data_IF_262036276710
#
_entry.id   IF_262036276710
#
_cell.length_a   1.000
_cell.length_b   1.000
_cell.length_c   1.000
_cell.angle_alpha   90.00
_cell.angle_beta   90.00
_cell.angle_gamma   90.00
#
_symmetry.space_group_name_H-M   'P 1'
#
loop_
_entity.id
_entity.type
_entity.pdbx_description
1 polymer ?
#
# COMPACT_ATOMS: atom_id res chain seq x y z
N UNK A 1 21.83 -7.73 0.42
CA UNK A 1 22.40 -8.09 -1.09
C UNK A 1 21.14 -7.49 -1.93
N UNK A 2 20.16 -6.86 -1.24
CA UNK A 2 19.39 -6.03 -2.39
C UNK A 2 20.33 -4.81 -2.45
N UNK A 3 20.51 -4.07 -1.92
CA UNK A 3 21.34 -2.46 -1.82
C UNK A 3 22.91 -3.01 -1.88
N UNK A 4 23.39 -3.51 -1.78
CA UNK A 4 25.08 -4.27 -1.80
C UNK A 4 25.15 -4.34 -3.14
N UNK A 5 24.40 -5.16 -4.04
CA UNK A 5 24.70 -6.33 -4.79
C UNK A 5 23.82 -6.11 -6.26
N UNK A 6 22.76 -6.04 -5.82
CA UNK A 6 21.81 -6.16 -6.99
C UNK A 6 20.87 -5.31 -7.61
N UNK A 7 20.90 -3.75 -6.44
CA UNK A 7 20.57 -2.81 -6.77
C UNK A 7 22.04 -1.86 -7.88
N UNK A 8 23.19 -1.91 -7.77
CA UNK A 8 24.20 -1.39 -7.98
C UNK A 8 24.72 -2.45 -9.36
N UNK A 9 24.37 -3.26 -9.75
CA UNK A 9 24.65 -3.96 -10.48
C UNK A 9 23.96 -3.57 -11.57
N UNK A 10 22.30 -3.63 -11.56
CA UNK A 10 20.99 -3.17 -11.72
C UNK A 10 21.20 -1.51 -12.84
N UNK A 11 22.01 -0.98 -11.90
CA UNK A 11 22.43 0.48 -12.65
C UNK A 11 23.57 0.56 -13.12
N UNK A 12 24.21 -0.11 -12.93
CA UNK A 12 25.38 -0.38 -13.66
C UNK A 12 24.84 -0.67 -14.97
N UNK A 13 24.40 -1.29 -15.13
CA UNK A 13 23.93 -2.35 -16.91
C UNK A 13 22.62 -0.83 -17.63
N UNK A 14 21.72 -0.41 -16.69
CA UNK A 14 21.14 0.41 -17.21
C UNK A 14 21.66 1.85 -17.44
N UNK A 15 22.83 2.20 -16.97
CA UNK A 15 23.28 3.37 -17.53
C UNK A 15 24.46 3.58 -18.29
N UNK A 16 24.86 2.40 -18.38
CA UNK A 16 25.42 1.67 -19.03
C UNK A 16 25.10 1.82 -21.04
N UNK A 17 24.34 1.65 -20.89
CA UNK A 17 22.95 1.41 -22.49
C UNK A 17 22.60 2.89 -22.48
N UNK A 18 22.89 3.33 -23.78
CA UNK A 18 22.24 4.87 -24.19
C UNK A 18 20.58 4.84 -24.32
N UNK A 19 20.47 3.84 -25.27
CA UNK A 19 19.31 3.26 -26.02
C UNK A 19 17.75 2.64 -24.85
N UNK A 20 17.01 3.40 -25.12
CA UNK A 20 15.56 3.52 -24.34
C UNK A 20 15.27 1.67 -23.90
N UNK A 21 14.98 1.00 -25.50
CA UNK A 21 14.74 -0.36 -25.45
C UNK A 21 15.55 -0.97 -24.86
N UNK A 22 16.45 -0.78 -24.79
CA UNK A 22 17.72 -1.80 -24.16
C UNK A 22 17.57 -1.77 -22.78
N UNK A 23 17.34 -0.08 -21.93
CA UNK A 23 17.09 0.00 -20.91
C UNK A 23 16.32 -0.75 -20.63
N UNK A 24 15.42 -1.05 -21.06
CA UNK A 24 13.99 -1.45 -20.44
C UNK A 24 14.45 -3.10 -20.58
N UNK A 25 14.86 -3.64 -21.65
CA UNK A 25 14.97 -5.09 -21.07
C UNK A 25 16.19 -5.30 -20.33
N UNK A 26 17.20 -4.74 -20.12
CA UNK A 26 17.77 -4.53 -18.75
C UNK A 26 16.77 -4.34 -17.23
N UNK A 27 16.11 -4.05 -17.41
CA UNK A 27 14.88 -3.28 -16.08
C UNK A 27 14.01 -5.00 -16.27
N UNK A 28 13.45 -5.29 -17.47
CA UNK A 28 12.83 -6.67 -17.43
C UNK A 28 13.46 -7.82 -16.85
N UNK A 29 14.87 -7.57 -17.27
CA UNK A 29 15.79 -9.15 -16.72
C UNK A 29 15.88 -9.12 -15.10
N UNK A 30 16.15 -7.50 -14.33
CA UNK A 30 16.52 -7.23 -13.31
C UNK A 30 15.15 -7.75 -12.48
N UNK A 31 13.66 -7.32 -13.13
CA UNK A 31 12.69 -7.71 -12.56
C UNK A 31 12.21 -8.68 -12.40
N UNK A 32 12.73 -9.42 -13.59
CA UNK A 32 12.40 -11.22 -13.68
C UNK A 32 13.04 -12.16 -12.15
N UNK A 33 14.18 -11.68 -12.46
CA UNK A 33 15.34 -12.26 -11.56
C UNK A 33 15.14 -12.10 -10.23
N UNK A 34 14.91 -10.62 -9.74
CA UNK A 34 14.49 -9.83 -8.47
C UNK A 34 13.00 -10.54 -7.56
N UNK A 35 12.06 -10.94 -8.66
CA UNK A 35 10.58 -12.07 -8.58
C UNK A 35 10.90 -13.03 -8.68
N UNK A 36 11.43 -13.97 -9.17
CA UNK A 36 11.74 -15.18 -9.30
C UNK A 36 12.80 -15.67 -8.23
N UNK A 37 14.06 -14.58 -7.18
CA UNK A 37 14.32 -14.99 -6.06
C UNK A 37 13.25 -14.99 -4.87
N UNK A 38 12.20 -14.61 -4.96
CA UNK A 38 10.89 -14.65 -3.83
C UNK A 38 10.32 -15.85 -4.35
N UNK A 39 9.83 -15.87 -5.79
CA UNK A 39 8.91 -16.35 -5.88
C UNK A 39 9.16 -17.54 -7.61
N UNK A 40 9.99 -18.52 -7.39
CA UNK A 40 10.66 -19.28 -8.61
C UNK A 40 9.36 -19.78 -9.11
N UNK A 41 8.57 -20.02 -8.99
CA UNK A 41 7.12 -20.98 -9.60
C UNK A 41 6.19 -19.51 -10.21
N UNK A 42 5.97 -18.47 -9.06
CA UNK A 42 5.04 -18.08 -9.44
C UNK A 42 5.39 -16.66 -10.53
N UNK A 43 6.69 -16.81 -10.89
CA UNK A 43 6.67 -15.55 -12.31
C UNK A 43 6.40 -15.59 -13.30
N UNK A 44 6.03 -17.48 -13.33
CA UNK A 44 5.39 -17.59 -14.48
C UNK A 44 4.03 -17.32 -14.69
N UNK A 45 3.15 -17.12 -13.81
CA UNK A 45 2.01 -16.82 -13.71
C UNK A 45 1.93 -15.40 -14.20
N UNK A 46 2.66 -14.60 -13.52
CA UNK A 46 3.04 -12.79 -13.66
C UNK A 46 3.16 -12.55 -15.54
N UNK A 47 4.18 -13.50 -15.77
CA UNK A 47 4.45 -13.64 -17.33
C UNK A 47 3.02 -13.81 -18.19
N UNK A 48 2.07 -15.09 -17.82
CA UNK A 48 0.98 -15.16 -18.32
C UNK A 48 -0.26 -14.49 -17.90
N UNK A 49 -0.31 -13.52 -17.21
CA UNK A 49 -0.97 -12.24 -16.83
C UNK A 49 -0.52 -11.28 -18.04
N UNK A 50 0.92 -11.09 -18.04
CA UNK A 50 1.26 -9.94 -18.85
C UNK A 50 0.66 -10.51 -20.15
N UNK A 51 1.04 -11.86 -20.64
CA UNK A 51 0.93 -12.20 -22.28
C UNK A 51 -0.89 -12.00 -22.06
N UNK A 52 -1.90 -12.36 -21.58
CA UNK A 52 -3.00 -12.36 -21.66
C UNK A 52 -3.40 -10.98 -21.86
N UNK A 53 -3.09 -10.18 -20.62
CA UNK A 53 -3.76 -8.54 -20.55
C UNK A 53 -2.90 -8.04 -22.56
N UNK A 54 -1.58 -8.03 -22.57
CA UNK A 54 -1.35 -7.42 -24.06
C UNK A 54 -2.20 -8.01 -25.17
N UNK A 55 -2.09 -9.29 -25.22
CA UNK A 55 -3.16 -9.55 -26.13
C UNK A 55 -4.59 -9.75 -26.30
N UNK A 56 -4.92 -9.64 -25.10
CA UNK A 56 -6.55 -8.88 -24.86
C UNK A 56 -6.57 -7.28 -25.59
N UNK A 57 -6.05 -6.64 -25.02
CA UNK A 57 -5.48 -4.73 -25.13
C UNK A 57 -5.11 -4.70 -26.63
N UNK A 58 -4.57 -5.32 -27.13
CA UNK A 58 -4.23 -5.63 -28.82
C UNK A 58 -5.64 -5.77 -29.89
N UNK A 59 -6.28 -7.07 -28.95
CA UNK A 59 -8.06 -7.23 -29.93
C UNK A 59 -8.62 -5.89 -29.48
N UNK A 60 -8.69 -5.42 -27.96
CA UNK A 60 -9.66 -4.60 -27.69
C UNK A 60 -9.30 -2.94 -28.80
N UNK A 61 -8.01 -3.26 -29.40
CA UNK A 61 -7.71 -1.87 -30.05
C UNK A 61 -7.89 -1.65 -31.53
N UNK A 62 -7.92 -2.86 -32.15
CA UNK A 62 -8.09 -3.98 -33.66
C UNK A 62 -9.17 -3.56 -33.65
N UNK A 63 -10.73 -4.02 -32.41
CA UNK A 63 -11.86 -4.17 -33.12
C UNK A 63 -12.53 -2.98 -31.82
N UNK A 64 -12.00 -1.83 -31.78
CA UNK A 64 -13.09 -1.15 -31.18
C UNK A 64 -14.03 -0.40 -31.89
N UNK A 65 -14.97 -0.03 -31.13
CA UNK A 65 -16.26 0.35 -31.32
C UNK A 65 -17.22 -0.76 -32.05
N UNK A 66 -16.61 -2.40 -32.11
CA UNK A 66 -17.13 -3.84 -32.62
C UNK A 66 -18.02 -4.31 -31.07
N UNK A 67 -18.91 -5.30 -31.63
CA UNK A 67 -19.01 -5.89 -30.40
C UNK A 67 -18.55 -7.05 -29.37
N UNK A 68 -17.58 -7.27 -30.37
CA UNK A 68 -16.59 -8.79 -29.95
C UNK A 68 -15.58 -7.51 -28.67
N UNK A 69 -15.36 -6.77 -28.86
CA UNK A 69 -14.52 -5.91 -27.87
C UNK A 69 -14.71 -6.19 -25.96
N UNK A 70 -16.37 -6.11 -26.30
CA UNK A 70 -16.66 -6.30 -24.51
C UNK A 70 -16.12 -7.88 -24.19
N UNK A 71 -16.48 -8.77 -25.34
CA UNK A 71 -15.79 -10.43 -24.80
C UNK A 71 -14.40 -10.37 -24.65
N UNK A 72 -13.52 -9.44 -25.23
CA UNK A 72 -11.80 -9.17 -24.89
C UNK A 72 -12.12 -8.80 -23.62
N UNK A 73 -12.78 -7.52 -23.24
CA UNK A 73 -12.47 -6.87 -21.43
C UNK A 73 -13.27 -7.83 -20.53
N UNK A 74 -13.95 -8.30 -21.10
CA UNK A 74 -14.73 -9.60 -20.41
C UNK A 74 -13.89 -10.64 -19.96
N UNK A 75 -12.95 -11.76 -21.06
CA UNK A 75 -11.83 -12.16 -20.69
C UNK A 75 -11.08 -11.97 -20.10
N UNK A 76 -10.39 -10.69 -20.16
CA UNK A 76 -9.34 -9.84 -18.91
C UNK A 76 -9.70 -10.11 -17.42
N UNK A 77 -11.41 -9.37 -17.56
CA UNK A 77 -11.59 -9.81 -15.83
C UNK A 77 -11.98 -10.58 -15.19
N UNK A 78 -12.63 -11.57 -16.08
CA UNK A 78 -12.80 -13.09 -15.78
C UNK A 78 -11.26 -13.73 -15.17
N UNK A 79 -10.60 -14.05 -15.88
CA UNK A 79 -9.23 -14.46 -15.93
C UNK A 79 -8.96 -13.92 -15.09
N UNK A 80 -8.41 -12.69 -14.60
CA UNK A 80 -7.29 -11.84 -13.53
C UNK A 80 -8.38 -12.16 -12.79
N UNK A 81 -9.64 -12.20 -12.19
CA UNK A 81 -10.08 -12.22 -11.50
C UNK A 81 -10.42 -13.24 -10.66
N UNK A 82 -10.60 -14.06 -12.10
CA UNK A 82 -10.73 -16.12 -11.32
C UNK A 82 -9.90 -16.13 -10.84
N UNK A 83 -8.14 -15.94 -11.60
CA UNK A 83 -6.87 -16.28 -10.80
C UNK A 83 -6.53 -15.69 -9.21
N UNK A 84 -7.35 -14.63 -9.19
CA UNK A 84 -6.83 -14.03 -7.72
C UNK A 84 -7.74 -14.32 -6.88
N UNK A 85 -9.48 -15.25 -7.22
CA UNK A 85 -10.35 -15.55 -6.73
C UNK A 85 -9.86 -17.38 -6.23
N UNK A 86 -9.00 -17.55 -6.87
CA UNK A 86 -8.88 -19.65 -6.78
C UNK A 86 -7.06 -18.94 -5.76
N UNK A 87 -6.47 -17.99 -5.90
CA UNK A 87 -5.59 -18.63 -5.76
C UNK A 87 -5.67 -17.65 -3.93
N UNK A 88 -6.28 -16.38 -3.77
CA UNK A 88 -6.37 -15.77 -2.16
C UNK A 88 -7.52 -16.22 -1.87
N UNK A 89 -9.03 -16.76 -2.18
CA UNK A 89 -9.95 -16.71 -1.84
C UNK A 89 -10.41 -18.46 -1.56
N UNK A 90 -10.01 -18.86 -2.24
CA UNK A 90 -11.01 -20.17 -2.10
C UNK A 90 -10.89 -21.18 -1.33
N UNK A 91 -9.99 -20.88 -0.27
CA UNK A 91 -9.82 -21.94 1.21
C UNK A 91 -10.64 -20.77 2.18
N UNK A 92 -10.94 -19.87 1.92
CA UNK A 92 -11.43 -19.02 2.91
C UNK A 92 -13.36 -19.07 2.65
N UNK A 93 -13.61 -19.08 0.98
CA UNK A 93 -14.66 -19.38 0.90
C UNK A 93 -15.53 -20.47 1.35
N UNK A 94 -14.43 -21.85 0.73
CA UNK A 94 -14.61 -23.38 1.36
C UNK A 94 -14.83 -22.99 2.61
N UNK A 95 -13.82 -23.11 3.67
CA UNK A 95 -13.64 -23.22 5.53
C UNK A 95 -15.02 -22.25 5.82
N UNK A 96 -15.59 -21.32 4.89
CA UNK A 96 -16.57 -20.40 5.50
C UNK A 96 -18.16 -20.83 5.08
N UNK A 97 -18.45 -21.70 3.58
CA UNK A 97 -19.25 -22.78 3.36
C UNK A 97 -19.32 -23.84 4.68
N UNK A 98 -18.11 -24.74 4.84
CA UNK A 98 -18.10 -25.60 5.85
C UNK A 98 -18.39 -25.42 7.18
N UNK A 99 -18.29 -23.73 7.56
CA UNK A 99 -18.56 -23.48 9.04
C UNK A 99 -20.48 -22.92 8.97
N UNK A 100 -21.00 -22.55 8.23
CA UNK A 100 -21.62 -22.37 7.96
C UNK A 100 -23.22 -23.23 7.50
N UNK A 101 -22.30 -24.39 6.77
CA UNK A 101 -23.23 -25.55 6.51
C UNK A 101 -23.27 -26.70 6.81
N UNK A 102 -21.93 -26.55 8.35
CA UNK A 102 -21.34 -27.88 8.66
C UNK A 102 -21.02 -29.15 7.90
N UNK A 103 -20.50 -28.79 6.38
CA UNK A 103 -20.39 -29.24 5.61
C UNK A 103 -18.76 -29.89 5.87
N UNK A 104 -18.15 -30.93 5.47
CA UNK A 104 -16.31 -31.29 5.51
C UNK A 104 -15.80 -31.33 4.13
N UNK A 105 -15.76 -30.49 2.98
CA UNK A 105 -15.14 -30.24 2.05
C UNK A 105 -13.86 -29.51 1.90
N UNK A 106 -12.48 -30.74 1.34
CA UNK A 106 -11.45 -30.32 0.88
C UNK A 106 -10.91 -28.81 1.12
N UNK A 107 -10.14 -27.59 2.12
CA UNK A 107 -9.91 -26.25 1.67
C UNK A 107 -8.80 -26.69 1.20
N UNK A 108 -8.66 -26.00 -0.06
CA UNK A 108 -7.49 -25.80 -0.98
C UNK A 108 -6.39 -24.98 0.37
N UNK A 109 -5.46 -25.36 -0.01
CA UNK A 109 -4.09 -24.51 0.71
C UNK A 109 -3.11 -23.88 -0.33
N UNK A 110 -3.37 -23.59 -1.08
CA UNK A 110 -2.47 -22.83 -2.21
C UNK A 110 -1.63 -21.71 -1.77
N UNK A 111 -0.63 -22.23 -1.98
CA UNK A 111 0.66 -20.52 -1.97
C UNK A 111 0.19 -19.23 -2.19
N UNK A 112 -0.21 -17.83 -1.98
CA UNK A 112 -0.42 -17.01 -2.14
C UNK A 112 0.54 -16.27 -2.62
N UNK A 113 0.91 -16.27 -4.41
CA UNK A 113 2.14 -15.40 -4.91
C UNK A 113 1.98 -14.08 -4.47
N UNK A 114 3.28 -13.88 -4.40
CA UNK A 114 3.79 -12.44 -3.26
C UNK A 114 2.95 -11.20 -4.84
N UNK A 115 2.08 -10.60 -4.61
CA UNK A 115 2.15 -9.13 -5.33
C UNK A 115 1.11 -9.45 -6.17
N UNK A 116 0.19 -10.90 -6.35
CA UNK A 116 -0.87 -11.08 -7.25
C UNK A 116 -1.82 -9.68 -7.16
N UNK A 117 -2.31 -9.52 -5.86
CA UNK A 117 -3.28 -8.61 -6.25
C UNK A 117 -3.21 -7.08 -6.19
N UNK A 118 -1.52 -7.02 -6.60
CA UNK A 118 -1.00 -5.56 -7.22
C UNK A 118 -0.77 -5.75 -8.88
N UNK A 119 -0.25 -6.87 -9.41
CA UNK A 119 -0.56 -6.95 -10.63
C UNK A 119 -1.35 -7.27 -11.66
N UNK A 120 -2.23 -7.73 -10.56
CA UNK A 120 -3.65 -7.92 -11.70
C UNK A 120 -4.72 -6.97 -11.68
N UNK A 121 -4.19 -6.04 -10.30
CA UNK A 121 -4.77 -4.57 -10.72
C UNK A 121 -4.31 -3.55 -11.98
N UNK A 122 -3.33 -3.90 -11.88
CA UNK A 122 -2.44 -3.15 -12.62
C UNK A 122 -2.44 -3.80 -14.08
N UNK A 123 -2.70 -4.98 -14.42
CA UNK A 123 -2.43 -5.74 -15.76
C UNK A 123 -4.39 -5.34 -16.34
N UNK A 124 -5.42 -5.72 -15.66
CA UNK A 124 -7.00 -5.20 -15.32
C UNK A 124 -7.25 -3.56 -15.56
N UNK A 125 -6.32 -2.62 -14.79
CA UNK A 125 -6.70 -1.06 -15.33
C UNK A 125 -6.28 -1.10 -16.39
N UNK A 126 -5.12 -1.61 -17.43
CA UNK A 126 -4.34 -1.25 -18.19
C UNK A 126 -5.84 -1.75 -19.84
N UNK A 127 -5.98 -3.11 -19.11
CA UNK A 127 -6.84 -3.41 -20.29
C UNK A 127 -8.50 -2.27 -20.54
N UNK A 128 -8.71 -2.43 -19.19
CA UNK A 128 -9.96 -1.25 -19.35
C UNK A 128 -9.33 0.15 -19.53
N UNK A 129 -8.24 0.85 -19.80
CA UNK A 129 -8.50 2.17 -20.24
C UNK A 129 -7.91 1.68 -21.41
N UNK A 130 -7.22 0.53 -21.70
CA UNK A 130 -7.47 0.71 -23.54
C UNK A 130 -8.87 0.87 -24.32
N UNK A 131 -9.88 -0.23 -23.36
CA UNK A 131 -11.24 -0.28 -23.93
C UNK A 131 -11.53 1.48 -24.00
N UNK A 132 -11.93 1.66 -22.60
CA UNK A 132 -12.43 3.10 -22.73
C UNK A 132 -11.91 4.38 -23.17
N UNK A 133 -10.36 4.18 -24.12
CA UNK A 133 -10.16 5.12 -24.80
C UNK A 133 -8.81 5.61 -24.39
N UNK A 134 -8.65 5.44 -23.29
CA UNK A 134 -7.98 6.75 -22.20
C UNK A 134 -6.43 6.60 -22.23
N UNK A 135 -5.59 4.96 -22.99
CA UNK A 135 -4.13 4.52 -23.65
C UNK A 135 -4.38 3.82 -25.20
N UNK A 136 -3.34 4.52 -25.65
CA UNK A 136 -3.16 3.17 -26.69
C UNK A 136 -2.61 1.60 -26.52
N UNK A 137 -3.67 0.45 -26.87
CA UNK A 137 -2.56 -0.46 -26.60
C UNK A 137 -1.03 -0.65 -26.74
N UNK A 138 -0.15 -0.81 -26.16
CA UNK A 138 1.17 -0.84 -26.27
C UNK A 138 1.48 -1.98 -27.19
N UNK A 139 2.33 -1.77 -28.32
CA UNK A 139 2.66 -2.49 -29.24
C UNK A 139 4.30 -3.50 -29.12
N UNK A 140 4.57 -3.25 -27.84
CA UNK A 140 5.83 -3.93 -27.69
C UNK A 140 5.33 -4.80 -26.39
N UNK A 141 5.67 -6.27 -26.58
CA UNK A 141 5.36 -6.95 -25.63
C UNK A 141 6.58 -7.04 -24.52
N UNK A 142 8.01 -6.50 -24.36
CA UNK A 142 8.86 -6.19 -23.75
C UNK A 142 8.56 -4.83 -22.51
N UNK A 143 7.72 -3.81 -23.30
CA UNK A 143 7.77 -2.59 -22.97
C UNK A 143 6.36 -2.91 -22.07
N UNK A 144 5.32 -3.61 -22.46
CA UNK A 144 4.23 -3.98 -21.34
C UNK A 144 4.77 -4.90 -20.49
N UNK A 145 5.92 -5.74 -20.63
CA UNK A 145 6.03 -6.84 -19.47
C UNK A 145 6.87 -6.07 -18.86
N UNK A 146 7.67 -5.05 -18.94
CA UNK A 146 8.65 -4.50 -17.85
C UNK A 146 7.71 -3.51 -17.11
N UNK A 147 6.20 -2.73 -17.52
CA UNK A 147 5.34 -1.99 -16.80
C UNK A 147 4.87 -3.01 -15.67
N UNK A 148 4.41 -3.98 -16.21
CA UNK A 148 4.09 -4.83 -14.75
C UNK A 148 4.80 -5.38 -14.30
N UNK A 149 6.25 -6.20 -14.46
CA UNK A 149 7.05 -6.47 -13.67
C UNK A 149 8.01 -5.81 -12.84
N UNK A 150 7.98 -4.14 -13.11
CA UNK A 150 9.43 -3.47 -12.61
C UNK A 150 9.54 -3.79 -11.12
N UNK A 151 10.12 -4.15 -10.35
CA UNK A 151 10.54 -4.54 -9.56
C UNK A 151 10.72 -2.90 -8.17
N UNK A 152 10.60 -2.00 -8.72
CA UNK A 152 10.39 -1.28 -7.75
C UNK A 152 8.92 -0.96 -6.99
N UNK A 153 7.71 -1.15 -7.56
CA UNK A 153 6.39 -1.09 -7.52
C UNK A 153 6.29 -2.31 -7.31
N UNK A 154 6.40 -3.55 -8.12
CA UNK A 154 5.96 -4.59 -8.08
C UNK A 154 4.85 -5.34 -7.22
N UNK A 155 5.64 -5.80 -5.97
CA UNK A 155 4.92 -6.22 -5.12
C UNK A 155 4.23 -5.60 -3.62
N UNK A 156 4.35 -4.17 -3.58
CA UNK A 156 3.54 -3.38 -2.58
C UNK A 156 3.77 -1.91 -2.76
N UNK A 157 4.75 -1.48 -3.97
CA UNK A 157 4.35 -0.03 -4.67
C UNK A 157 2.97 0.72 -4.90
N UNK A 158 3.26 1.89 -5.37
CA UNK A 158 2.22 2.40 -5.24
C UNK A 158 1.23 1.69 -6.59
N UNK A 159 -0.14 1.42 -6.82
CA UNK A 159 -0.64 0.92 -7.92
C UNK A 159 -0.39 2.58 -9.13
N UNK A 160 0.70 1.66 -9.57
CA UNK A 160 0.93 2.61 -10.64
C UNK A 160 0.05 2.38 -12.03
N UNK A 161 -0.64 2.81 -12.37
CA UNK A 161 -1.55 2.95 -13.97
C UNK A 161 -0.59 3.06 -15.11
N UNK A 162 -0.92 2.27 -16.20
CA UNK A 162 -0.20 2.36 -17.65
C UNK A 162 -0.29 4.07 -17.90
N UNK A 163 -1.26 4.68 -17.66
CA UNK A 163 -1.42 6.07 -18.24
C UNK A 163 -0.68 6.89 -17.82
N UNK A 164 0.14 6.60 -15.94
CA UNK A 164 0.89 7.35 -15.41
C UNK A 164 2.30 7.29 -15.92
N UNK A 165 2.36 6.46 -16.45
CA UNK A 165 4.24 6.18 -17.04
C UNK A 165 4.13 6.15 -18.49
N UNK A 166 3.43 6.11 -19.60
CA UNK A 166 3.13 5.43 -20.70
C UNK A 166 4.25 6.01 -21.37
N UNK A 167 4.72 7.63 -21.48
CA UNK A 167 5.32 8.19 -21.91
C UNK A 167 6.44 7.70 -21.72
N UNK A 168 6.91 7.57 -20.39
CA UNK A 168 8.51 7.48 -19.46
C UNK A 168 8.56 5.78 -19.82
N UNK A 169 7.71 5.14 -20.35
CA UNK A 169 8.58 4.24 -21.24
C UNK A 169 9.07 4.04 -22.20
N UNK A 170 8.74 4.80 -23.04
CA UNK A 170 9.04 4.83 -24.81
C UNK A 170 10.72 6.05 -25.03
N UNK A 171 9.78 6.99 -23.82
CA UNK A 171 11.13 8.06 -23.73
C UNK A 171 11.11 8.25 -22.42
N UNK A 172 12.38 8.29 -21.71
CA UNK A 172 12.88 8.86 -20.45
C UNK A 172 14.40 9.88 -20.38
N UNK A 173 14.58 10.30 -19.87
CA UNK A 173 15.97 10.96 -19.17
C UNK A 173 16.24 11.13 -17.60
N UNK A 174 17.04 10.67 -17.11
CA UNK A 174 17.69 10.62 -15.64
C UNK A 174 18.59 11.68 -15.18
N UNK A 175 18.47 12.76 -15.14
CA UNK A 175 19.32 14.19 -14.67
C UNK A 175 19.83 13.47 -13.09
N UNK A 176 21.37 13.87 -12.87
CA UNK A 176 21.98 13.94 -11.66
C UNK A 176 21.47 14.14 -10.45
N UNK A 177 20.44 15.45 -10.87
CA UNK A 177 19.61 15.87 -9.71
C UNK A 177 18.51 15.04 -9.41
N UNK A 178 17.64 14.19 -10.54
CA UNK A 178 16.16 13.19 -10.36
C UNK A 178 16.89 12.19 -9.65
N UNK A 179 18.59 11.59 -10.08
CA UNK A 179 19.08 10.46 -9.12
C UNK A 179 18.97 10.78 -7.68
N UNK A 180 19.47 12.16 -7.38
CA UNK A 180 19.90 11.88 -6.06
C UNK A 180 18.59 12.85 -5.41
N UNK A 181 17.61 12.96 -5.90
CA UNK A 181 16.19 13.36 -5.29
C UNK A 181 15.11 11.99 -5.07
N UNK A 182 15.68 11.18 -5.74
CA UNK A 182 15.05 9.81 -5.77
C UNK A 182 15.84 8.86 -4.55
N UNK A 183 17.26 9.18 -5.00
CA UNK A 183 18.19 8.63 -3.56
C UNK A 183 18.06 8.99 -2.17
N UNK A 184 17.59 10.34 -1.96
CA UNK A 184 17.26 10.56 -0.73
C UNK A 184 15.74 10.14 -0.12
N UNK A 185 14.71 10.28 -1.38
CA UNK A 185 13.32 9.53 -0.91
C UNK A 185 13.55 8.31 -0.82
N UNK A 186 14.46 7.29 -0.93
CA UNK A 186 14.45 6.08 -0.97
C UNK A 186 15.23 5.93 0.50
N UNK A 187 16.29 6.79 0.47
CA UNK A 187 16.89 6.42 2.36
C UNK A 187 15.79 7.10 3.05
N UNK A 188 14.53 8.04 2.92
CA UNK A 188 13.88 8.04 4.05
C UNK A 188 13.09 7.35 4.15
N UNK A 189 12.50 6.60 3.23
CA UNK A 189 11.62 5.03 2.87
C UNK A 189 12.03 4.26 3.61
N UNK A 190 13.36 4.25 3.21
CA UNK A 190 14.16 2.98 4.26
C UNK A 190 14.41 3.60 5.78
N UNK A 191 14.97 4.44 6.33
CA UNK A 191 14.51 4.79 7.62
C UNK A 191 13.05 4.53 8.36
N UNK A 192 12.42 4.92 7.45
CA UNK A 192 10.21 4.54 7.63
C UNK A 192 10.50 3.00 8.23
N UNK A 193 10.76 2.24 7.22
CA UNK A 193 10.94 0.91 7.85
C UNK A 193 11.84 0.13 8.72
N UNK A 194 12.52 0.70 8.38
CA UNK A 194 13.82 0.05 9.43
C UNK A 194 13.55 0.62 10.89
N UNK A 195 13.99 2.07 11.10
CA UNK A 195 13.99 2.64 12.19
C UNK A 195 12.72 2.53 12.78
N UNK A 196 11.55 3.31 12.35
CA UNK A 196 10.16 3.07 12.82
C UNK A 196 8.99 2.12 13.29
N UNK A 197 9.28 1.36 11.61
CA UNK A 197 7.64 0.06 11.51
C UNK A 197 8.34 -0.71 12.46
N UNK A 198 9.86 -1.47 12.16
CA UNK A 198 9.96 -2.30 12.84
C UNK A 198 9.97 -2.35 14.27
N UNK A 199 10.77 -1.11 14.68
CA UNK A 199 10.61 -1.12 16.53
C UNK A 199 9.04 -1.01 16.89
N UNK A 200 8.25 -0.42 16.42
CA UNK A 200 7.18 0.21 16.58
C UNK A 200 6.41 -1.34 16.59
N UNK A 201 6.73 -2.16 15.39
CA UNK A 201 6.19 -3.61 15.45
C UNK A 201 6.14 -4.15 16.29
N UNK A 202 7.49 -4.63 17.16
CA UNK A 202 8.14 -5.44 17.78
C UNK A 202 7.43 -4.90 19.48
N UNK A 203 6.84 -3.53 19.90
CA UNK A 203 6.19 -2.81 20.75
C UNK A 203 5.21 -3.50 20.46
N UNK A 204 4.31 -3.05 19.32
CA UNK A 204 2.85 -3.39 19.17
C UNK A 204 2.39 -5.09 19.60
N UNK A 205 3.27 -5.71 19.27
CA UNK A 205 3.34 -7.39 19.38
C UNK A 205 3.46 -7.76 20.88
N UNK A 206 4.52 -7.19 21.56
CA UNK A 206 4.41 -7.42 22.83
C UNK A 206 3.53 -7.20 23.71
N UNK A 207 2.64 -6.26 23.17
CA UNK A 207 1.28 -5.31 24.06
C UNK A 207 0.27 -6.26 23.75
N UNK A 208 -0.21 -6.89 21.96
CA UNK A 208 -0.95 -7.74 21.90
C UNK A 208 -1.35 -9.31 21.93
N UNK A 209 -0.18 -9.90 22.22
CA UNK A 209 0.05 -11.04 21.68
C UNK A 209 -0.68 -11.79 22.79
N UNK A 210 -0.77 -11.15 23.86
CA UNK A 210 -2.19 -11.96 24.78
C UNK A 210 -3.24 -11.29 25.33
N UNK A 211 -3.64 -10.89 24.71
CA UNK A 211 -5.10 -9.70 24.98
C UNK A 211 -5.90 -9.95 26.17
N UNK A 212 -6.15 -11.69 25.95
CA UNK A 212 -7.43 -11.74 27.12
C UNK A 212 -6.84 -11.19 28.41
N UNK A 213 -5.28 -11.22 28.75
CA UNK A 213 -4.76 -11.03 30.36
C UNK A 213 -3.99 -9.16 30.24
N UNK A 214 -4.34 -8.74 29.45
CA UNK A 214 -3.75 -7.45 28.68
C UNK A 214 -4.73 -6.54 29.78
N UNK A 215 -3.76 -5.28 30.30
CA UNK A 215 -4.72 -4.11 30.79
C UNK A 215 -5.38 -3.14 29.83
N UNK A 216 -6.46 -2.07 30.01
CA UNK A 216 -7.29 -1.63 29.18
C UNK A 216 -6.08 -0.87 28.37
N UNK A 217 -5.62 -0.14 28.93
CA UNK A 217 -4.52 0.70 28.12
C UNK A 217 -3.22 -0.07 27.55
N UNK A 218 -2.83 -1.29 27.76
CA UNK A 218 -2.41 -2.32 27.27
C UNK A 218 -2.90 -2.54 25.63
N UNK A 219 -4.00 -2.37 25.52
CA UNK A 219 -4.50 -2.56 24.14
C UNK A 219 -4.34 -1.57 23.41
N UNK A 220 -4.80 -0.20 23.75
CA UNK A 220 -4.81 0.82 23.38
C UNK A 220 -3.49 1.67 22.79
N UNK A 221 -2.45 0.99 23.97
CA UNK A 221 -0.78 1.43 23.83
C UNK A 221 -0.52 0.40 22.24
N UNK A 222 -0.97 -0.66 22.42
CA UNK A 222 -0.45 -1.42 21.40
C UNK A 222 -0.83 -1.44 20.22
N UNK A 223 -2.45 -1.07 19.79
CA UNK A 223 -3.00 -0.52 18.91
C UNK A 223 -2.11 0.99 18.21
N UNK A 224 -2.03 2.12 18.81
CA UNK A 224 -1.33 3.13 19.15
C UNK A 224 -0.13 2.18 18.54
N UNK A 225 0.85 1.49 18.37
CA UNK A 225 2.37 1.13 18.31
C UNK A 225 1.79 0.50 16.79
N UNK A 226 0.94 -0.29 16.74
CA UNK A 226 0.50 -0.99 15.25
C UNK A 226 -0.04 0.54 13.68
N UNK A 227 -0.76 1.55 14.50
CA UNK A 227 -0.77 2.00 14.08
C UNK A 227 0.57 3.08 13.29
N UNK A 228 1.62 3.18 13.94
CA UNK A 228 2.83 3.55 13.58
C UNK A 228 3.17 2.65 12.75
N UNK A 229 3.34 1.30 12.49
CA UNK A 229 3.88 0.11 12.29
C UNK A 229 2.99 0.32 10.91
N UNK A 230 2.02 -0.11 10.71
CA UNK A 230 1.33 0.05 9.42
C UNK A 230 1.49 1.15 8.49
N UNK A 231 1.60 2.48 9.17
CA UNK A 231 1.87 3.75 8.30
C UNK A 231 3.28 3.37 7.89
N UNK A 232 4.35 3.47 8.71
CA UNK A 232 5.47 3.47 8.48
C UNK A 232 6.31 2.55 7.65
N UNK A 233 5.64 1.20 7.60
CA UNK A 233 5.71 0.25 6.56
C UNK A 233 5.12 0.39 5.38
N UNK A 234 4.20 0.76 5.29
CA UNK A 234 3.97 0.96 4.13
C UNK A 234 4.27 2.17 3.21
N UNK A 235 4.09 3.22 3.51
CA UNK A 235 4.61 4.81 2.91
C UNK A 235 6.13 4.69 3.28
N UNK A 236 6.90 3.93 3.99
CA UNK A 236 8.20 3.75 3.64
C UNK A 236 8.25 2.64 1.93
N UNK A 237 7.84 1.68 2.63
CA UNK A 237 7.91 0.98 0.93
C UNK A 237 7.22 1.74 -0.33
N UNK A 238 6.63 2.34 -0.21
CA UNK A 238 5.72 3.48 -1.07
C UNK A 238 7.06 4.64 -1.31
N UNK A 239 7.88 4.84 -0.41
CA UNK A 239 8.54 5.86 -0.70
C UNK A 239 10.09 5.46 -1.13
N UNK A 240 10.54 3.92 -1.04
CA UNK A 240 11.21 3.75 -1.86
C UNK A 240 10.59 3.28 -3.11
N UNK A 241 9.92 2.69 -3.27
CA UNK A 241 9.43 2.43 -5.04
C UNK A 241 9.34 3.60 -5.39
N UNK A 242 9.09 4.84 -5.08
CA UNK A 242 9.16 6.27 -6.02
C UNK A 242 10.51 6.79 -5.97
N UNK A 243 11.41 6.95 -4.95
CA UNK A 243 12.38 6.69 -5.00
C UNK A 243 13.52 5.76 -5.96
N UNK A 244 13.48 4.85 -6.34
CA UNK A 244 13.70 3.72 -7.32
C UNK A 244 13.20 4.29 -8.59
N UNK A 245 12.27 4.08 -8.61
CA UNK A 245 11.26 4.77 -10.01
C UNK A 245 12.02 5.90 -10.37
N UNK A 246 11.85 7.09 -9.65
CA UNK A 246 12.29 8.22 -10.15
C UNK A 246 14.30 7.98 -10.65
N UNK A 247 14.86 6.74 -9.83
CA UNK A 247 16.36 7.07 -9.96
C UNK A 247 16.64 5.99 -11.56
N UNK A 248 15.70 5.62 -12.03
CA UNK A 248 15.12 5.04 -13.21
C UNK A 248 14.50 5.70 -14.71
N UNK A 249 13.99 7.10 -14.25
CA UNK A 249 13.21 8.09 -14.86
C UNK A 249 11.95 8.03 -15.06
N UNK A 250 11.16 6.83 -13.98
CA UNK A 250 10.04 6.88 -13.55
C UNK A 250 9.36 7.65 -12.48
N UNK A 251 8.17 8.88 -12.70
CA UNK A 251 7.61 9.54 -11.79
C UNK A 251 6.33 8.64 -10.89
N UNK A 252 6.24 7.82 -10.36
CA UNK A 252 5.43 7.36 -9.45
C UNK A 252 4.38 8.24 -8.69
N UNK A 253 2.81 7.97 -8.63
CA UNK A 253 1.68 8.53 -7.82
C UNK A 253 2.13 8.65 -6.44
N UNK A 254 2.07 9.78 -5.22
CA UNK A 254 2.04 9.54 -4.08
C UNK A 254 1.02 8.72 -3.79
N UNK A 255 1.31 7.64 -2.62
CA UNK A 255 0.59 7.05 -1.63
C UNK A 255 0.06 7.14 -0.63
N UNK A 256 0.86 7.82 -0.09
CA UNK A 256 0.51 8.92 1.19
C UNK A 256 0.83 10.00 1.48
N UNK A 257 -0.11 10.91 1.97
CA UNK A 257 0.00 12.73 2.27
C UNK A 257 -0.24 12.63 3.90
N UNK A 258 0.26 12.22 4.85
CA UNK A 258 0.15 12.53 6.08
C UNK A 258 -1.42 12.28 6.77
N UNK A 259 -1.36 11.00 6.88
CA UNK A 259 -2.74 10.47 7.28
C UNK A 259 -3.04 10.98 8.51
N UNK A 260 -2.56 10.46 9.08
CA UNK A 260 -2.53 10.65 11.21
C UNK A 260 -2.87 12.26 11.25
N UNK A 261 -2.88 13.19 10.37
CA UNK A 261 -3.43 14.48 10.47
C UNK A 261 -4.65 15.02 10.19
N UNK A 262 -5.26 14.30 9.33
CA UNK A 262 -6.95 13.96 9.35
C UNK A 262 -7.97 14.51 10.21
N UNK A 263 -8.96 15.50 9.79
CA UNK A 263 -10.05 15.42 10.56
C UNK A 263 -11.01 15.10 10.12
N UNK A 264 -11.27 14.03 9.36
CA UNK A 264 -12.25 13.65 9.11
C UNK A 264 -11.84 12.17 8.14
N UNK A 265 -12.87 11.25 8.10
CA UNK A 265 -12.58 9.78 7.95
C UNK A 265 -12.26 9.72 6.31
N UNK A 266 -13.49 10.45 5.13
CA UNK A 266 -13.36 10.90 4.39
C UNK A 266 -12.03 11.76 3.65
N UNK A 267 -11.47 12.81 4.89
CA UNK A 267 -9.94 12.90 4.52
C UNK A 267 -8.82 11.95 4.72
N UNK A 268 -9.04 10.90 5.83
CA UNK A 268 -8.18 10.50 5.86
C UNK A 268 -7.95 9.08 4.70
N UNK A 269 -9.18 8.83 4.08
CA UNK A 269 -8.64 7.79 2.93
C UNK A 269 -8.57 8.78 1.64
N UNK A 270 -8.22 10.00 1.55
CA UNK A 270 -7.89 10.78 0.67
C UNK A 270 -6.24 11.17 0.72
N UNK A 271 -5.67 10.74 1.68
CA UNK A 271 -4.25 10.53 2.72
C UNK A 271 -3.82 9.45 2.67
N UNK A 272 -4.77 8.57 2.66
CA UNK A 272 -4.10 6.86 2.91
C UNK A 272 -3.95 5.87 1.47
N UNK A 273 -3.37 5.27 1.10
CA UNK A 273 -3.54 4.40 -0.11
C UNK A 273 -3.85 5.02 -1.36
N UNK A 274 -3.48 6.32 -1.75
CA UNK A 274 -4.61 7.31 -1.98
C UNK A 274 -5.02 6.24 -4.04
N UNK A 275 -3.36 5.67 -4.22
CA UNK A 275 -3.52 4.60 -5.21
C UNK A 275 -4.59 3.77 -5.04
N UNK A 276 -4.66 2.97 -4.86
CA UNK A 276 -6.10 2.46 -4.06
C UNK A 276 -7.44 2.69 -4.40
N UNK A 277 -7.88 3.63 -3.45
CA UNK A 277 -8.56 4.26 -2.89
C UNK A 277 -9.05 5.04 -4.80
N UNK A 278 -7.87 5.52 -5.52
CA UNK A 278 -8.37 5.96 -6.95
C UNK A 278 -8.58 4.96 -8.11
N UNK A 279 -7.92 3.97 -7.65
CA UNK A 279 -8.48 2.93 -8.53
C UNK A 279 -9.90 2.15 -8.07
N UNK A 280 -10.29 1.67 -6.81
CA UNK A 280 -12.01 1.62 -6.71
C UNK A 280 -12.53 2.78 -7.05
N UNK A 281 -12.53 4.13 -6.76
CA UNK A 281 -13.35 5.39 -7.34
C UNK A 281 -13.22 5.37 -9.09
N UNK A 282 -12.45 4.72 -9.38
CA UNK A 282 -12.72 5.13 -11.17
C UNK A 282 -12.63 3.68 -11.91
N UNK A 283 -12.82 2.64 -10.92
CA UNK A 283 -12.74 1.44 -11.84
C UNK A 283 -13.70 0.93 -11.25
N UNK A 284 -14.79 1.31 -10.37
CA UNK A 284 -15.90 0.36 -9.28
C UNK A 284 -17.12 1.41 -9.31
N UNK A 285 -16.57 2.41 -8.64
CA UNK A 285 -17.23 3.83 -7.72
C UNK A 285 -18.29 4.54 -8.96
N UNK A 286 -16.98 4.98 -9.55
CA UNK A 286 -17.77 6.09 -11.14
C UNK A 286 -18.83 5.30 -12.02
N UNK A 287 -18.17 4.11 -12.49
CA UNK A 287 -18.70 3.17 -13.53
C UNK A 287 -20.56 2.27 -13.14
N UNK A 288 -20.47 2.48 -11.73
CA UNK A 288 -21.68 2.08 -11.14
C UNK A 288 -22.54 3.17 -10.76
N UNK A 289 -22.64 4.42 -11.67
CA UNK A 289 -22.76 5.90 -10.95
C UNK A 289 -22.66 6.94 -10.34
N UNK A 290 -21.41 6.39 -9.53
CA UNK A 290 -20.84 7.70 -8.76
C UNK A 290 -21.80 7.97 -7.76
N UNK A 291 -21.81 9.18 -7.71
CA UNK A 291 -22.44 10.47 -7.02
C UNK A 291 -23.53 10.94 -7.86
N UNK A 292 -24.04 10.55 -9.12
CA UNK A 292 -24.62 10.91 -10.07
C UNK A 292 -26.30 10.21 -10.18
N UNK A 293 -26.45 9.37 -9.20
CA UNK A 293 -27.59 8.39 -8.90
C UNK A 293 -28.32 8.78 -7.83
N UNK A 294 -29.54 7.93 -7.48
CA UNK A 294 -30.37 7.93 -6.15
C UNK A 294 -29.36 7.76 -5.07
N UNK A 295 -29.89 8.23 -3.96
CA UNK A 295 -29.43 7.74 -2.90
C UNK A 295 -29.11 6.39 -2.35
N UNK A 296 -30.41 5.58 -2.41
CA UNK A 296 -30.11 4.31 -1.64
C UNK A 296 -29.20 3.66 -2.70
N UNK A 297 -28.97 3.66 -3.90
CA UNK A 297 -27.95 3.36 -5.02
C UNK A 297 -26.51 3.95 -4.89
N UNK A 298 -26.63 5.53 -4.20
CA UNK A 298 -24.93 5.75 -3.54
C UNK A 298 -24.90 4.69 -2.62
N UNK A 299 -25.66 4.77 -1.32
CA UNK A 299 -25.35 3.83 -0.54
C UNK A 299 -24.79 2.50 -1.15
N UNK A 300 -25.40 1.55 -1.79
CA UNK A 300 -25.07 0.60 -2.44
C UNK A 300 -23.79 0.52 -3.14
N UNK A 301 -23.43 1.24 -3.97
CA UNK A 301 -22.05 1.80 -4.52
C UNK A 301 -20.97 1.83 -3.24
N UNK A 302 -21.05 2.42 -2.31
CA UNK A 302 -20.17 2.97 -1.24
C UNK A 302 -19.81 1.40 -0.73
N UNK A 303 -21.23 0.72 -0.18
CA UNK A 303 -21.12 -0.68 0.27
C UNK A 303 -20.52 -2.07 -0.42
N UNK A 304 -20.34 -1.74 -1.80
CA UNK A 304 -19.73 -2.81 -2.66
C UNK A 304 -18.16 -1.93 -3.13
N UNK A 305 -17.90 -0.76 -2.84
CA UNK A 305 -16.91 -0.56 -3.27
C UNK A 305 -15.98 -1.09 -1.92
N UNK A 306 -16.52 -0.44 -0.67
CA UNK A 306 -15.93 -0.84 0.84
C UNK A 306 -16.03 -2.73 1.38
N UNK A 307 -16.98 -2.81 0.89
CA UNK A 307 -16.79 -4.56 0.86
C UNK A 307 -15.71 -5.16 0.02
N UNK A 308 -15.67 -4.81 -1.32
CA UNK A 308 -14.63 -5.21 -2.42
C UNK A 308 -12.81 -4.66 -1.72
N UNK A 309 -12.80 -3.30 -1.11
CA UNK A 309 -12.04 -2.93 -0.56
C UNK A 309 -11.25 -3.89 0.63
N UNK A 310 -12.23 -3.66 1.71
CA UNK A 310 -11.55 -4.87 2.88
C UNK A 310 -11.59 -6.47 2.17
N UNK A 311 -11.91 -7.14 1.44
CA UNK A 311 -12.18 -8.55 0.42
C UNK A 311 -10.36 -8.19 -0.31
N UNK A 312 -9.82 -7.12 -0.84
CA UNK A 312 -8.88 -7.11 -1.32
C UNK A 312 -7.59 -7.21 -0.22
N UNK A 313 -8.08 -6.32 1.12
CA UNK A 313 -7.04 -6.82 1.70
C UNK A 313 -6.21 -8.03 2.11
N UNK A 314 -7.54 -8.86 2.59
CA UNK A 314 -7.18 -10.13 2.84
C UNK A 314 -8.38 -11.08 2.60
N UNK A 315 -8.56 -12.39 2.99
CA UNK A 315 -9.05 -13.56 3.01
C UNK A 315 -9.47 -14.06 3.83
N UNK A 316 -10.06 -13.49 4.91
CA UNK A 316 -10.78 -13.65 6.61
C UNK A 316 -11.78 -12.10 6.57
N UNK A 317 -12.40 -13.00 7.81
CA UNK A 317 -13.58 -11.82 8.13
C UNK A 317 -13.54 -10.27 8.96
N UNK A 318 -12.53 -10.53 9.25
CA UNK A 318 -12.17 -9.16 9.59
C UNK A 318 -11.80 -8.15 8.81
N UNK A 319 -11.49 -8.43 7.59
CA UNK A 319 -10.75 -7.48 6.79
C UNK A 319 -12.31 -7.21 6.41
N UNK A 320 -13.65 -7.66 6.21
CA UNK A 320 -14.88 -7.14 5.27
C UNK A 320 -15.34 -7.06 6.37
N UNK A 321 -15.27 -7.09 7.45
CA UNK A 321 -16.25 -6.22 8.83
C UNK A 321 -15.30 -5.16 8.44
N UNK A 322 -13.81 -4.55 8.78
CA UNK A 322 -12.98 -3.56 8.52
C UNK A 322 -13.57 -2.89 7.44
N UNK A 323 -13.63 -3.16 6.44
CA UNK A 323 -14.44 -2.83 5.25
C UNK A 323 -15.78 -1.65 5.30
N UNK A 324 -16.95 -2.55 5.82
CA UNK A 324 -17.71 -2.45 6.07
C UNK A 324 -17.58 -1.65 7.52
N UNK A 325 -17.00 -1.41 8.64
CA UNK A 325 -16.73 -0.29 8.97
C UNK A 325 -16.73 1.03 8.43
N UNK A 326 -15.42 1.49 7.65
CA UNK A 326 -15.46 2.56 7.20
C UNK A 326 -16.48 2.39 6.12
N UNK A 327 -16.97 1.94 5.92
CA UNK A 327 -18.35 1.97 4.76
C UNK A 327 -19.53 2.94 5.79
N UNK A 328 -19.47 2.37 6.85
CA UNK A 328 -20.63 3.35 7.94
C UNK A 328 -19.97 4.54 7.96
N UNK A 329 -18.64 4.60 8.78
CA UNK A 329 -18.73 6.08 8.74
C UNK A 329 -18.64 7.16 7.32
N UNK A 330 -18.17 6.60 6.48
CA UNK A 330 -18.53 7.55 5.41
C UNK A 330 -19.83 7.98 4.95
N UNK A 331 -20.58 7.11 5.14
CA UNK A 331 -21.73 7.07 5.01
C UNK A 331 -22.61 8.52 5.90
N UNK A 332 -22.22 7.80 7.19
CA UNK A 332 -22.38 8.80 8.28
C UNK A 332 -21.91 10.44 8.36
N UNK A 333 -20.61 10.48 7.40
CA UNK A 333 -19.77 11.73 7.30
C UNK A 333 -20.84 12.02 5.91
N UNK A 334 -21.20 11.44 4.88
CA UNK A 334 -21.51 12.18 3.70
C UNK A 334 -22.90 12.69 3.91
N UNK A 335 -23.57 11.61 4.48
CA UNK A 335 -25.25 11.93 4.26
C UNK A 335 -25.78 12.54 5.85
N UNK A 336 -25.18 12.37 7.15
CA UNK A 336 -25.37 12.65 8.32
C UNK A 336 -24.91 13.98 8.78
N UNK A 337 -22.99 13.78 8.97
CA UNK A 337 -22.33 14.77 9.62
C UNK A 337 -21.75 16.26 8.48
N UNK A 338 -22.13 16.05 7.38
CA UNK A 338 -21.81 16.61 6.12
C UNK A 338 -22.29 18.31 6.77
N UNK A 339 -23.43 18.30 7.40
CA UNK A 339 -24.05 19.57 7.50
C UNK A 339 -23.51 20.38 9.32
N UNK A 340 -22.62 19.62 9.53
CA UNK A 340 -22.46 19.72 11.03
C UNK A 340 -20.86 19.80 11.23
N UNK A 341 -20.42 19.52 10.61
CA UNK A 341 -18.92 18.89 11.00
C UNK A 341 -17.61 20.00 10.53
N UNK A 342 -18.50 20.81 9.77
CA UNK A 342 -16.91 22.25 9.83
C UNK A 342 -17.57 23.14 11.04
N UNK A 343 -18.37 23.18 11.76
CA UNK A 343 -18.98 23.66 12.70
C UNK A 343 -18.33 23.59 14.03
N UNK A 344 -17.79 22.06 13.79
CA UNK A 344 -16.61 21.35 14.89
C UNK A 344 -15.07 21.87 14.88
N UNK A 345 -14.70 22.17 16.33
CA UNK A 345 -13.29 22.55 16.18
C UNK A 345 -12.50 21.81 15.77
N UNK A 346 -11.62 22.24 15.14
CA UNK A 346 -10.64 21.06 14.27
C UNK A 346 -10.29 20.30 15.10
N UNK A 347 -9.56 20.36 16.51
CA UNK A 347 -8.75 19.13 17.50
C UNK A 347 -10.27 18.10 17.74
N UNK A 348 -11.27 18.80 18.20
CA UNK A 348 -12.70 17.58 18.06
C UNK A 348 -12.39 16.65 17.25
N UNK A 349 -12.62 17.14 15.81
CA UNK A 349 -12.30 16.42 14.76
C UNK A 349 -11.65 15.59 14.53
N UNK A 350 -10.18 15.88 14.46
CA UNK A 350 -9.20 15.25 15.07
C UNK A 350 -9.10 14.03 15.70
N UNK A 351 -9.44 14.49 17.19
CA UNK A 351 -9.76 13.12 17.97
C UNK A 351 -10.49 12.04 17.61
N UNK A 352 -12.03 12.80 17.17
CA UNK A 352 -12.60 11.58 16.43
C UNK A 352 -12.11 10.78 15.16
N UNK A 353 -11.94 11.47 14.28
CA UNK A 353 -11.05 10.66 13.25
C UNK A 353 -10.09 9.66 13.74
N UNK A 354 -8.85 10.19 14.60
CA UNK A 354 -7.85 9.32 15.14
C UNK A 354 -9.03 8.02 16.00
N UNK A 355 -9.95 8.19 16.64
CA UNK A 355 -10.47 7.10 17.35
C UNK A 355 -10.79 6.27 16.52
N UNK A 356 -12.05 6.77 15.61
CA UNK A 356 -12.19 5.71 14.53
C UNK A 356 -10.99 5.51 13.55
N UNK A 357 -10.29 5.36 13.55
CA UNK A 357 -8.93 5.32 12.63
C UNK A 357 -8.28 4.09 13.31
N UNK A 358 -7.66 4.59 14.51
CA UNK A 358 -7.12 3.39 15.74
C UNK A 358 -8.49 1.84 15.92
N UNK A 359 -9.48 2.00 16.03
CA UNK A 359 -10.62 1.10 16.12
C UNK A 359 -10.51 0.67 14.94
N UNK A 360 -10.88 0.67 14.02
CA UNK A 360 -10.34 0.41 12.88
C UNK A 360 -8.98 -0.48 12.73
N UNK A 361 -7.69 0.19 13.04
CA UNK A 361 -6.71 -0.83 13.25
C UNK A 361 -6.23 -2.22 13.63
N UNK A 362 -7.41 -1.65 15.08
CA UNK A 362 -7.62 -2.71 16.07
C UNK A 362 -8.22 -3.85 15.33
N UNK A 363 -9.54 -3.62 14.61
CA UNK A 363 -10.08 -4.84 13.43
C UNK A 363 -9.36 -5.23 12.68
N UNK A 364 -8.24 -4.45 12.16
CA UNK A 364 -7.18 -5.17 11.10
C UNK A 364 -6.45 -6.06 11.55
N UNK A 365 -5.85 -5.69 12.06
CA UNK A 365 -4.54 -6.69 13.55
C UNK A 365 -5.13 -7.97 13.58
N UNK A 366 -6.34 -8.00 14.23
CA UNK A 366 -6.52 -9.64 14.73
C UNK A 366 -7.41 -10.33 13.45
N UNK A 367 -6.76 -11.00 13.10
CA UNK A 367 -7.48 -11.94 11.94
C UNK A 367 -8.00 -12.91 12.89
N UNK A 368 -8.28 -13.74 14.08
CA UNK A 368 -8.45 -14.08 14.24
C UNK A 368 -9.88 -13.70 15.22
N UNK A 369 -11.18 -14.02 15.15
CA UNK A 369 -12.67 -13.83 15.55
C UNK A 369 -12.62 -13.68 17.05
N UNK A 370 -12.54 -14.32 17.77
CA UNK A 370 -12.24 -14.45 19.20
C UNK A 370 -10.90 -13.59 19.87
N UNK A 371 -9.68 -13.64 19.34
CA UNK A 371 -9.01 -12.58 19.75
C UNK A 371 -9.20 -11.13 19.50
N UNK A 372 -9.98 -10.70 18.97
CA UNK A 372 -10.58 -9.44 18.30
C UNK A 372 -11.82 -9.46 18.87
N UNK A 373 -12.92 -10.39 19.26
CA UNK A 373 -13.82 -10.02 20.49
C UNK A 373 -13.02 -9.79 21.63
N UNK A 374 -12.01 -10.63 22.10
CA UNK A 374 -11.46 -10.26 23.50
C UNK A 374 -10.80 -8.62 23.50
N UNK A 375 -9.81 -8.24 22.82
CA UNK A 375 -9.71 -7.16 22.37
C UNK A 375 -10.94 -5.80 22.49
N UNK A 376 -11.41 -6.15 21.89
CA UNK A 376 -12.72 -4.97 21.89
C UNK A 376 -13.15 -5.13 23.48
N UNK A 377 -13.34 -6.38 24.26
CA UNK A 377 -13.84 -6.74 25.63
C UNK A 377 -13.06 -5.90 26.29
N UNK A 378 -11.81 -5.72 26.92
CA UNK A 378 -10.68 -5.78 27.30
C UNK A 378 -10.47 -3.88 26.64
N UNK A 379 -10.47 -3.78 26.03
CA UNK A 379 -10.02 -2.25 25.31
C UNK A 379 -11.08 -1.08 25.94
N UNK A 380 -12.19 -2.02 25.90
CA UNK A 380 -13.84 -1.07 26.36
C UNK A 380 -14.03 -1.47 28.00
N UNK A 381 -13.51 -1.89 28.85
CA UNK A 381 -13.41 -2.54 29.99
C UNK A 381 -14.39 -3.28 30.46
N UNK A 382 -15.14 -3.79 29.59
CA UNK A 382 -16.11 -5.09 29.74
C UNK A 382 -15.83 -6.54 30.01
N UNK A 383 -14.10 -6.73 29.91
CA UNK A 383 -13.82 -7.86 30.20
C UNK A 383 -13.76 -7.84 31.93
N UNK A 384 -13.29 -6.31 32.76
CA UNK A 384 -12.54 -6.38 33.99
C UNK A 384 -11.41 -6.71 34.60
N UNK A 385 -10.67 -6.59 33.10
CA UNK A 385 -8.96 -6.56 33.50
C UNK A 385 -9.02 -4.56 33.66
N UNK A 386 -7.63 -4.67 34.97
CA UNK A 386 -7.04 -3.97 35.09
C UNK A 386 -6.94 -2.69 34.14
N UNK A 387 -7.19 -1.23 34.43
CA UNK A 387 -6.96 -0.06 33.71
C UNK A 387 -5.61 0.28 32.98
N UNK A 388 -4.42 -0.08 34.22
CA UNK A 388 -3.12 -0.66 33.66
C UNK A 388 -2.06 -1.74 34.16
N UNK A 389 -1.37 -1.61 33.84
CA UNK A 389 0.01 -2.57 34.39
C UNK A 389 1.20 -1.86 34.70
N UNK A 390 2.01 -2.64 35.38
CA UNK A 390 3.54 -1.79 35.51
C UNK A 390 4.19 -2.28 34.36
N UNK A 391 4.06 -3.12 32.83
CA UNK A 391 4.69 -3.57 32.17
C UNK A 391 4.50 -2.61 31.01
N UNK A 392 3.57 -2.43 30.85
CA UNK A 392 3.04 -1.30 29.77
C UNK A 392 3.42 0.19 30.25
N UNK A 393 3.39 0.72 32.09
CA UNK A 393 3.51 1.63 32.72
C UNK A 393 4.99 2.34 31.94
N UNK A 394 6.37 0.71 32.04
CA UNK A 394 7.59 0.77 32.00
C UNK A 394 7.49 0.59 30.29
N UNK A 395 7.38 0.48 29.51
CA UNK A 395 7.41 0.00 28.43
C UNK A 395 7.19 1.56 27.48
N UNK A 396 5.99 2.44 28.35
CA UNK A 396 5.87 4.02 27.74
C UNK A 396 6.73 4.48 28.03
N UNK A 397 6.72 4.48 29.16
CA UNK A 397 8.26 5.40 29.77
C UNK A 397 9.77 5.07 29.28
N UNK A 398 9.59 4.08 28.83
CA UNK A 398 11.44 3.65 28.28
C UNK A 398 10.97 4.32 26.49
N UNK A 399 10.04 4.33 26.34
CA UNK A 399 9.99 4.67 24.47
C UNK A 399 9.20 6.00 24.58
N UNK A 400 9.35 6.86 25.34
CA UNK A 400 8.97 8.17 25.20
C UNK A 400 9.50 9.13 24.13
N UNK A 401 11.26 9.13 24.04
CA UNK A 401 11.86 9.83 23.12
C UNK A 401 11.31 9.29 21.57
N UNK A 402 10.98 7.52 21.59
CA UNK A 402 10.41 7.35 20.43
C UNK A 402 8.69 7.42 19.77
N UNK A 403 8.16 7.64 20.37
CA UNK A 403 7.04 8.06 20.56
C UNK A 403 6.78 9.52 20.18
N UNK A 404 7.60 10.15 20.64
CA UNK A 404 7.38 11.45 19.85
C UNK A 404 7.99 11.71 19.03
N UNK A 405 8.97 11.28 18.48
CA UNK A 405 9.73 11.12 17.13
C UNK A 405 8.78 10.19 15.80
N UNK A 406 8.16 9.27 16.03
CA UNK A 406 6.85 9.17 15.46
C UNK A 406 6.13 9.47 15.21
N UNK A 407 5.16 9.80 16.34
CA UNK A 407 4.11 11.47 16.03
C UNK A 407 4.71 12.14 15.63
N UNK A 408 5.90 12.99 15.40
CA UNK A 408 6.30 14.49 15.24
C UNK A 408 6.57 13.86 13.76
N UNK A 409 6.77 12.77 13.23
CA UNK A 409 7.20 12.21 11.45
C UNK A 409 5.65 11.71 10.87
N UNK A 410 4.67 11.62 11.85
CA UNK A 410 3.18 11.71 11.07
C UNK A 410 2.86 12.76 10.58
N UNK A 411 3.52 14.01 11.36
CA UNK A 411 2.84 15.36 10.91
C UNK A 411 4.30 16.10 9.26
N UNK A 412 3.88 16.81 8.72
CA UNK A 412 4.69 17.30 7.65
C UNK A 412 5.79 17.83 8.09
N UNK A 413 6.59 17.59 8.82
CA UNK A 413 7.80 17.88 9.25
C UNK A 413 8.63 17.76 8.41
N UNK A 414 8.65 17.04 7.28
CA UNK A 414 9.94 16.85 5.94
C UNK A 414 9.56 18.45 5.23
N UNK A 415 8.46 18.75 5.03
CA UNK A 415 7.93 20.03 4.13
C UNK A 415 8.48 21.30 4.59
N UNK A 416 8.76 21.44 6.21
CA UNK A 416 8.91 22.51 6.70
C UNK A 416 10.44 22.36 7.16
N UNK A 417 11.26 21.15 7.07
CA UNK A 417 12.65 21.24 6.45
C UNK A 417 12.87 21.50 5.49
N UNK A 418 12.56 21.06 4.09
CA UNK A 418 12.83 21.40 2.68
C UNK A 418 12.79 22.66 2.25
N UNK A 419 11.83 23.35 3.35
CA UNK A 419 11.28 24.77 2.97
C UNK A 419 12.48 25.99 3.76
N UNK A 420 13.12 24.59 5.05
CA UNK A 420 14.35 25.32 5.47
C UNK A 420 15.74 25.82 4.83
N UNK A 421 15.62 24.24 4.34
CA UNK A 421 16.74 24.07 3.35
C UNK A 421 17.20 25.06 2.01
N UNK A 422 15.81 25.01 1.68
CA UNK A 422 15.72 25.68 0.34
C UNK A 422 15.53 27.47 0.93
N UNK A 423 15.36 28.05 1.81
CA UNK A 423 16.05 29.24 1.87
C UNK A 423 17.61 29.63 2.22
N UNK A 424 17.97 28.55 2.85
CA UNK A 424 19.65 28.41 2.72
C UNK A 424 20.07 28.11 1.60
N UNK A 425 19.64 27.20 0.77
CA UNK A 425 19.76 27.08 -0.81
C UNK A 425 20.47 28.90 -1.57
N UNK A 426 19.14 29.29 -1.30
CA UNK A 426 19.45 30.88 -1.85
C UNK A 426 20.38 32.06 -1.46
N UNK A 427 21.35 31.31 -0.08
CA UNK A 427 22.55 32.22 0.44
C UNK A 427 23.74 31.43 0.24
N UNK A 428 23.83 30.29 -0.26
CA UNK A 428 24.76 28.73 -0.52
C UNK A 428 24.23 27.77 -1.06
N UNK A 429 24.20 27.81 -2.38
CA UNK A 429 23.39 27.15 -3.49
C UNK A 429 24.36 25.70 -3.22
N UNK A 430 25.55 25.02 -2.47
CA UNK A 430 25.81 23.78 -1.84
C UNK A 430 25.54 23.58 -0.73
N UNK A 431 24.22 23.81 0.03
CA UNK A 431 23.82 23.64 1.20
C UNK A 431 22.27 22.09 1.08
N UNK A 432 22.04 22.76 -0.18
CA UNK A 432 21.06 21.30 -0.42
C UNK A 432 21.74 20.24 -0.90
N UNK A 433 22.95 19.89 -1.67
CA UNK A 433 23.62 18.63 -1.97
C UNK A 433 24.20 18.38 -0.66
N UNK A 434 24.95 18.97 0.01
CA UNK A 434 25.63 18.92 1.28
C UNK A 434 24.81 18.16 2.47
N UNK A 435 23.20 18.56 2.20
CA UNK A 435 22.45 18.38 3.40
C UNK A 435 21.97 17.15 3.17
N UNK A 436 21.40 16.55 1.76
CA UNK A 436 20.69 15.69 1.29
C UNK A 436 22.04 14.46 0.97
N UNK A 437 23.12 14.63 1.23
CA UNK A 437 24.48 13.57 0.84
C UNK A 437 25.24 13.37 2.54
N UNK A 438 24.82 13.93 3.48
CA UNK A 438 24.90 14.37 5.17
C UNK A 438 23.06 12.98 4.89
N UNK A 439 22.13 13.70 5.42
CA UNK A 439 21.21 12.69 5.26
C UNK A 439 20.66 11.26 4.97
N UNK A 440 21.28 11.08 3.65
CA UNK A 440 21.47 9.80 3.29
C UNK A 440 22.65 8.49 3.70
N UNK A 441 23.72 9.42 3.76
CA UNK A 441 24.84 8.64 4.71
C UNK A 441 24.43 8.32 5.83
N UNK A 442 23.95 9.43 6.80
CA UNK A 442 23.39 8.99 7.99
C UNK A 442 22.36 7.89 8.56
N UNK A 443 21.62 8.13 7.26
CA UNK A 443 20.30 7.29 7.39
C UNK A 443 21.01 5.96 7.23
N UNK A 444 21.48 6.09 6.27
CA UNK A 444 22.12 4.58 5.62
C UNK A 444 23.02 3.95 6.95
N UNK A 445 24.17 4.66 7.59
CA UNK A 445 24.60 3.91 8.49
C UNK A 445 23.45 3.31 9.87
N UNK A 446 22.73 4.27 9.99
CA UNK A 446 21.35 3.98 11.18
C UNK A 446 20.84 2.50 10.80
N UNK A 447 20.27 2.64 9.46
CA UNK A 447 19.53 1.78 9.48
C UNK A 447 20.47 0.24 8.93
N UNK A 448 21.69 0.61 8.53
CA UNK A 448 22.89 -1.14 8.48
C UNK A 448 22.98 -1.18 9.57
N UNK A 449 23.41 -0.56 10.83
CA UNK A 449 23.14 -0.77 11.94
C UNK A 449 22.20 -1.21 13.02
N UNK A 450 20.94 -0.64 12.51
CA UNK A 450 20.02 -1.79 13.23
C UNK A 450 19.42 -2.95 12.14
N UNK A 451 19.77 -3.08 11.18
CA UNK A 451 19.68 -4.51 10.45
C UNK A 451 20.50 -5.04 11.16
N UNK A 452 22.00 -5.04 11.35
CA UNK A 452 22.89 -5.75 11.50
C UNK A 452 22.70 -6.92 13.24
N UNK A 453 21.75 -6.57 13.66
CA UNK A 453 21.34 -7.36 14.90
C UNK A 453 19.88 -7.54 14.89
N UNK A 454 19.20 -7.31 13.99
CA UNK A 454 17.78 -8.30 13.88
C UNK A 454 17.71 -9.20 12.96
N UNK A 455 16.63 -10.33 13.07
CA UNK A 455 16.34 -11.22 12.58
C UNK A 455 15.34 -10.72 11.22
N UNK A 456 15.58 -11.32 10.32
CA UNK A 456 14.17 -11.04 9.40
C UNK A 456 13.10 -10.68 9.57
N UNK A 457 12.53 -9.60 8.86
CA UNK A 457 11.32 -8.77 9.38
C UNK A 457 11.07 -8.14 7.92
N UNK A 458 9.95 -8.88 7.53
CA UNK A 458 9.97 -8.62 6.52
C UNK A 458 8.57 -7.57 6.24
N UNK A 459 7.65 -6.69 5.31
CA UNK A 459 6.82 -5.72 5.20
C UNK A 459 5.47 -6.50 5.97
N UNK A 460 5.10 -6.02 6.19
CA UNK A 460 3.27 -6.28 7.18
C UNK A 460 3.06 -6.75 6.03
N UNK A 461 2.78 -6.31 4.41
CA UNK A 461 1.82 -6.24 3.44
C UNK A 461 2.34 -7.59 2.75
N UNK A 462 3.22 -8.57 3.30
CA UNK A 462 3.47 -9.95 2.66
C UNK A 462 2.63 -11.05 3.43
N UNK A 463 2.03 -10.56 4.57
CA UNK A 463 1.26 -11.14 5.50
C UNK A 463 -0.23 -11.61 5.24
N UNK A 464 -0.72 -10.34 4.22
CA UNK A 464 -2.27 -10.59 3.79
C UNK A 464 -2.11 -10.57 2.01
#
# INVERSE_FOLDING_TARGET
MFLFIFFPVTLFFYFIVKNDKVKNIVLVIASLIFYSWGEPVWVCLLIFSSILDYTVSLGIEKYRGKKITKLFIALSVVINLGLLAAFKYSGFFISTLNGIFRLSLHVPTFSLPIGISFYTFQTMSYSLDVYNGDVKAQKSFINFLMFVSLFPQLIAGPIVRYSDIDTQIDHRTVTIDDFAKGMTRFMAGLGKKVLIANYAGSLAESLLANVDNAAVMSVWVGVLFYAFQIYFDFSGYSDMAIGLGRMFGFDYPENFKYPYISTSITDFWRRWHITLSSFFRDYVYIPLGGNRVSLPRQILNLFIVWGLTGLWHGASWNFVIWGLYYFVFLCLEKFVFKKFIDKIPKIIRWVYSMFVVLVGWMIFYFEDFSAMKSAFSVAFGASGNAFTDPVMNAMIINNIPFIIIAAIACAPIAKLVKAGVAKLKQRAPVTEPIFNTVFNVVMLVLCVASLAGSTYNPFLYFRF
#
